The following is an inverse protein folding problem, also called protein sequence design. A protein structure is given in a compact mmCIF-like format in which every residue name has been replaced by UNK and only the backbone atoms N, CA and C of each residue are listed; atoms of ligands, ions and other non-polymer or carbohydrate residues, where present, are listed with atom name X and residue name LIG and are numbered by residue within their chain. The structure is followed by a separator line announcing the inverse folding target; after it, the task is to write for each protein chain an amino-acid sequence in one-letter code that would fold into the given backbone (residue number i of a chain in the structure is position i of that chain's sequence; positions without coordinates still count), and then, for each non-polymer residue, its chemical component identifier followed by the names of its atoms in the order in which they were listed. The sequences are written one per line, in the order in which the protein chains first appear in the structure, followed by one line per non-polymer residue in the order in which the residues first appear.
data_IF_208549676015
#
_entry.id   IF_208549676015
#
_cell.length_a   1.000
_cell.length_b   1.000
_cell.length_c   1.000
_cell.angle_alpha   90.00
_cell.angle_beta   90.00
_cell.angle_gamma   90.00
#
_symmetry.space_group_name_H-M   'P 1'
#
loop_
_entity.id
_entity.type
_entity.pdbx_description
1 polymer ?
#
# COMPACT_ATOMS: atom_id res chain seq x y z
N UNK A 1 -36.53 -54.57 6.28
CA UNK A 1 -36.98 -55.07 5.17
C UNK A 1 -38.45 -54.07 5.43
N UNK A 2 -38.97 -53.73 3.62
CA UNK A 2 -39.76 -53.21 3.33
C UNK A 2 -39.70 -51.81 3.26
N UNK A 3 -39.76 -50.78 2.37
CA UNK A 3 -40.00 -50.80 0.68
C UNK A 3 -39.39 -49.39 0.60
N UNK A 4 -38.83 -50.16 -0.79
CA UNK A 4 -38.44 -48.85 -2.10
C UNK A 4 -39.98 -48.91 -2.43
N UNK A 5 -40.06 -47.49 -2.90
CA UNK A 5 -40.84 -47.11 -3.67
C UNK A 5 -40.34 -45.17 -4.14
N UNK A 6 -39.49 -45.84 -5.44
CA UNK A 6 -39.10 -44.75 -6.82
C UNK A 6 -40.43 -43.89 -7.61
N UNK A 7 -40.41 -42.97 -7.32
CA UNK A 7 -41.01 -42.11 -8.27
C UNK A 7 -40.63 -40.99 -8.96
N UNK A 8 -39.48 -41.06 -10.34
CA UNK A 8 -39.24 -40.03 -11.04
C UNK A 8 -39.78 -38.91 -11.44
N UNK A 9 -39.46 -37.75 -11.66
CA UNK A 9 -39.97 -36.34 -12.69
C UNK A 9 -38.84 -35.68 -12.86
N UNK A 10 -38.13 -36.05 -14.24
CA UNK A 10 -37.18 -35.11 -14.96
C UNK A 10 -38.07 -33.75 -15.43
N UNK A 11 -37.95 -32.72 -15.04
CA UNK A 11 -38.55 -31.61 -16.13
C UNK A 11 -36.79 -30.62 -15.97
N UNK A 12 -36.37 -30.27 -17.21
CA UNK A 12 -35.36 -29.23 -17.50
C UNK A 12 -36.03 -27.88 -17.18
N UNK A 13 -35.10 -26.64 -17.04
CA UNK A 13 -34.96 -25.34 -17.47
C UNK A 13 -35.48 -24.45 -16.86
N UNK A 14 -34.97 -23.75 -16.08
CA UNK A 14 -34.95 -21.80 -16.58
C UNK A 14 -34.17 -21.00 -15.73
N UNK A 15 -32.95 -20.01 -16.60
CA UNK A 15 -31.98 -19.51 -16.00
C UNK A 15 -33.25 -18.59 -14.89
N UNK A 16 -32.43 -17.82 -13.88
CA UNK A 16 -32.30 -16.21 -13.87
C UNK A 16 -31.70 -16.08 -12.43
N UNK A 17 -30.51 -15.47 -12.39
CA UNK A 17 -30.48 -14.24 -11.76
C UNK A 17 -30.29 -14.50 -9.87
N UNK A 18 -29.08 -13.99 -9.27
CA UNK A 18 -28.63 -14.11 -7.69
C UNK A 18 -27.47 -14.74 -7.23
N UNK A 19 -26.50 -13.80 -7.45
CA UNK A 19 -25.28 -13.46 -6.84
C UNK A 19 -26.14 -13.73 -5.14
N UNK A 20 -25.18 -13.87 -3.86
CA UNK A 20 -24.74 -13.39 -3.02
C UNK A 20 -23.74 -14.82 -2.84
N UNK A 21 -22.86 -15.16 -1.40
CA UNK A 21 -21.62 -14.18 -0.78
C UNK A 21 -20.54 -15.01 -0.50
N UNK A 22 -19.39 -14.92 -0.65
CA UNK A 22 -18.49 -15.69 0.21
C UNK A 22 -18.00 -15.82 1.60
N UNK A 23 -17.85 -16.57 1.91
CA UNK A 23 -17.19 -16.69 3.05
C UNK A 23 -15.69 -18.04 3.12
N UNK A 24 -14.25 -16.83 2.48
CA UNK A 24 -13.41 -17.94 3.05
C UNK A 24 -12.75 -17.02 4.01
N UNK A 25 -12.77 -17.71 5.25
CA UNK A 25 -11.75 -17.27 6.44
C UNK A 25 -10.07 -16.72 5.81
N UNK A 26 -9.93 -16.33 5.32
CA UNK A 26 -8.02 -16.06 4.69
C UNK A 26 -7.43 -15.12 5.87
N UNK A 27 -7.41 -15.33 6.82
CA UNK A 27 -6.10 -14.58 7.80
C UNK A 27 -4.99 -13.95 7.40
N UNK A 28 -5.27 -12.79 6.57
CA UNK A 28 -4.05 -12.48 5.94
C UNK A 28 -2.73 -12.41 6.31
N UNK A 29 -1.75 -13.24 6.69
CA UNK A 29 -0.56 -12.77 6.90
C UNK A 29 -0.23 -11.79 6.17
N UNK A 30 0.49 -10.61 6.28
CA UNK A 30 1.00 -9.50 4.95
C UNK A 30 2.25 -9.79 5.42
N UNK A 31 2.80 -10.90 4.77
CA UNK A 31 4.34 -11.02 4.44
C UNK A 31 4.54 -10.28 2.82
N UNK A 32 4.66 -9.41 2.87
CA UNK A 32 4.92 -8.88 1.54
C UNK A 32 6.55 -9.23 1.55
N UNK A 33 6.78 -10.45 1.39
CA UNK A 33 8.72 -10.46 0.28
C UNK A 33 8.01 -11.50 -1.03
N UNK A 34 8.23 -10.27 -1.65
CA UNK A 34 8.10 -10.62 -3.20
C UNK A 34 7.47 -9.18 -4.15
N UNK A 35 8.54 -8.90 -4.82
CA UNK A 35 8.28 -7.55 -6.11
C UNK A 35 7.03 -7.66 -6.07
N UNK A 36 6.58 -6.34 -5.45
CA UNK A 36 5.15 -5.26 -5.81
C UNK A 36 5.40 -4.56 -7.30
N UNK A 37 5.22 -4.99 -8.19
CA UNK A 37 5.69 -3.85 -9.44
C UNK A 37 3.95 -4.52 -9.96
N UNK A 38 3.12 -3.30 -10.17
CA UNK A 38 1.81 -2.94 -10.89
C UNK A 38 1.27 -2.29 -9.85
N UNK A 39 0.62 -2.64 -8.80
CA UNK A 39 -0.30 -1.85 -7.87
C UNK A 39 0.16 -0.91 -7.13
N UNK A 40 -0.78 0.32 -6.47
CA UNK A 40 -0.26 1.34 -5.72
C UNK A 40 0.26 0.93 -3.89
N UNK A 41 0.98 1.34 -3.91
CA UNK A 41 1.77 0.91 -2.35
C UNK A 41 1.29 2.41 -1.70
N UNK A 42 0.60 2.06 -0.80
CA UNK A 42 0.02 3.48 -0.06
C UNK A 42 0.52 3.45 1.62
N UNK A 43 0.99 1.82 1.93
CA UNK A 43 1.60 2.04 2.98
C UNK A 43 0.73 2.45 4.24
N UNK A 44 -0.81 2.11 4.37
CA UNK A 44 -1.59 2.90 5.09
C UNK A 44 -2.12 3.94 5.35
N UNK A 45 -2.15 4.73 3.94
CA UNK A 45 -2.30 6.05 3.92
C UNK A 45 -4.05 5.77 3.21
N UNK A 46 -5.05 6.24 3.28
CA UNK A 46 -5.98 6.76 2.76
C UNK A 46 -5.81 7.33 1.42
N UNK A 47 -6.92 7.58 0.70
CA UNK A 47 -7.01 8.45 -0.42
C UNK A 47 -6.37 10.00 -0.33
N UNK A 48 -7.33 10.42 0.79
CA UNK A 48 -6.73 11.66 1.08
C UNK A 48 -5.08 11.99 1.38
N UNK A 49 -4.96 11.11 2.16
CA UNK A 49 -3.08 11.22 2.99
C UNK A 49 -2.10 11.13 1.48
N UNK A 50 -2.79 10.20 0.64
CA UNK A 50 -2.18 9.78 -0.46
C UNK A 50 -1.70 10.72 -1.30
N UNK A 51 -3.21 11.76 -1.41
CA UNK A 51 -3.09 12.87 -2.49
C UNK A 51 -2.50 13.91 -2.12
N UNK A 52 -2.42 14.26 -0.86
CA UNK A 52 -1.81 15.41 -0.08
C UNK A 52 -0.06 14.88 -0.60
N UNK A 53 0.76 13.72 0.11
CA UNK A 53 1.73 13.43 0.01
C UNK A 53 1.83 13.70 -1.81
N UNK A 54 1.02 13.21 -2.52
CA UNK A 54 1.48 13.57 -4.06
C UNK A 54 1.67 14.73 -4.48
N UNK A 55 0.69 15.52 -3.62
CA UNK A 55 0.82 17.41 -4.52
C UNK A 55 1.37 18.19 -4.02
N UNK A 56 2.35 17.13 -2.41
CA UNK A 56 2.84 18.57 -1.64
C UNK A 56 4.10 17.99 -1.23
N UNK A 57 4.57 16.56 -1.64
CA UNK A 57 6.01 16.20 -1.27
C UNK A 57 6.19 15.58 -2.74
N UNK A 58 5.50 15.08 -3.56
CA UNK A 58 6.24 13.96 -4.59
C UNK A 58 6.22 14.96 -6.10
N UNK A 59 5.43 15.91 -6.13
CA UNK A 59 5.80 17.08 -7.23
C UNK A 59 7.13 17.79 -6.70
N UNK A 60 7.09 18.32 -5.90
CA UNK A 60 8.66 18.93 -5.75
C UNK A 60 9.81 18.14 -6.02
N UNK A 61 9.43 16.58 -5.96
CA UNK A 61 10.63 15.41 -6.19
C UNK A 61 10.47 14.90 -7.73
N UNK A 62 9.74 15.40 -8.70
CA UNK A 62 9.89 15.40 -10.03
C UNK A 62 8.25 14.27 -10.13
N UNK A 63 7.67 14.52 -9.55
CA UNK A 63 6.33 13.38 -9.80
C UNK A 63 5.70 14.12 -10.76
N UNK A 64 5.13 13.60 -11.81
CA UNK A 64 4.40 14.07 -13.34
C UNK A 64 3.22 13.07 -13.72
N UNK A 65 2.94 12.26 -12.21
CA UNK A 65 1.69 11.62 -12.27
C UNK A 65 0.20 12.36 -12.01
N UNK A 66 -0.62 11.41 -12.21
CA UNK A 66 -1.81 12.29 -11.35
C UNK A 66 -2.21 12.28 -9.78
N UNK A 67 -3.06 13.30 -9.40
CA UNK A 67 -2.97 13.34 -7.69
C UNK A 67 -4.29 12.55 -7.55
N UNK A 68 -4.08 10.69 -7.53
CA UNK A 68 -5.32 10.42 -7.43
C UNK A 68 -5.25 9.64 -6.39
N UNK A 69 -4.52 9.72 -5.32
CA UNK A 69 -4.52 9.11 -3.95
C UNK A 69 -3.88 7.67 -3.90
N UNK A 70 -3.10 7.13 -4.88
CA UNK A 70 -2.74 5.92 -5.32
C UNK A 70 -1.49 6.02 -5.59
N UNK A 71 -0.65 5.31 -4.41
CA UNK A 71 1.16 5.85 -4.75
C UNK A 71 1.17 4.61 -5.72
N UNK A 72 1.78 5.16 -6.70
CA UNK A 72 1.96 4.03 -7.87
C UNK A 72 3.69 4.08 -7.96
N UNK A 73 3.90 3.15 -9.21
CA UNK A 73 5.28 3.64 -9.59
C UNK A 73 6.37 5.00 -9.58
N UNK A 74 5.61 5.92 -9.92
CA UNK A 74 5.95 7.06 -10.29
C UNK A 74 5.68 7.98 -8.84
N UNK A 75 4.83 7.80 -8.28
CA UNK A 75 5.13 8.40 -7.22
C UNK A 75 6.28 7.55 -6.08
N UNK A 76 6.41 6.84 -6.30
CA UNK A 76 7.68 6.05 -5.34
C UNK A 76 9.30 6.33 -6.13
N UNK A 77 8.71 6.60 -7.46
CA UNK A 77 10.60 6.91 -7.62
C UNK A 77 10.60 8.55 -7.19
N UNK A 78 9.66 9.35 -6.79
CA UNK A 78 9.60 10.33 -6.79
C UNK A 78 9.91 10.82 -5.16
N UNK A 79 9.43 9.53 -4.37
CA UNK A 79 9.90 9.31 -3.05
C UNK A 79 11.06 8.71 -2.83
N UNK A 80 11.43 8.15 -3.17
CA UNK A 80 13.08 7.70 -3.37
C UNK A 80 13.73 9.09 -3.84
N UNK A 81 13.41 9.88 -4.94
CA UNK A 81 14.51 11.20 -5.22
C UNK A 81 14.47 12.16 -3.66
N UNK A 82 13.17 12.10 -2.82
CA UNK A 82 13.22 12.70 -1.54
C UNK A 82 13.78 12.17 -0.59
N UNK A 83 13.54 11.03 -0.37
CA UNK A 83 14.85 9.99 0.29
C UNK A 83 16.19 10.40 0.39
N UNK A 84 16.64 10.62 -1.10
CA UNK A 84 18.18 10.52 -1.15
C UNK A 84 19.20 12.14 -1.24
N UNK A 85 17.26 12.97 -1.39
CA UNK A 85 18.30 14.64 -1.66
C UNK A 85 18.19 15.24 0.08
N UNK A 86 17.50 14.52 0.59
CA UNK A 86 16.71 14.95 2.19
C UNK A 86 18.30 15.12 3.13
N UNK A 87 18.92 16.50 3.51
CA UNK A 87 20.04 16.76 4.45
C UNK A 87 20.16 16.14 5.63
N UNK A 88 20.93 15.40 6.63
CA UNK A 88 21.26 14.85 7.73
C UNK A 88 20.33 13.97 7.99
N UNK A 89 20.16 13.32 6.81
CA UNK A 89 18.82 11.71 6.92
C UNK A 89 20.05 10.73 7.66
N UNK A 90 19.42 10.05 8.54
CA UNK A 90 20.81 9.12 9.54
C UNK A 90 20.95 7.95 8.10
N UNK A 91 19.70 7.27 7.05
CA UNK A 91 20.07 6.16 6.74
C UNK A 91 19.46 6.86 5.01
N UNK A 92 19.98 7.84 4.32
CA UNK A 92 19.56 8.11 3.26
C UNK A 92 19.41 7.19 2.00
N UNK A 93 18.26 7.74 0.97
CA UNK A 93 18.12 6.15 0.00
C UNK A 93 19.03 6.27 -1.10
N UNK A 94 20.01 4.95 -0.89
CA UNK A 94 20.80 5.28 -2.30
C UNK A 94 20.59 3.88 -3.23
N UNK A 95 19.80 3.51 -2.68
CA UNK A 95 19.47 2.65 -4.38
C UNK A 95 18.85 2.81 -5.55
N UNK A 96 18.45 2.11 -6.48
CA UNK A 96 18.15 2.77 -7.92
C UNK A 96 16.61 3.54 -7.66
N UNK A 97 16.56 4.16 -8.51
CA UNK A 97 14.71 5.18 -8.78
C UNK A 97 14.33 4.69 -9.25
N UNK A 98 13.59 3.20 -9.21
CA UNK A 98 12.85 2.31 -9.77
C UNK A 98 11.17 1.91 -9.82
N UNK A 99 10.76 2.78 -8.69
CA UNK A 99 9.59 3.32 -7.62
C UNK A 99 8.89 1.77 -7.60
N UNK A 100 10.15 0.78 -6.95
CA UNK A 100 9.55 -0.38 -6.06
C UNK A 100 9.76 0.05 -4.91
N UNK A 101 8.69 -0.69 -4.21
CA UNK A 101 8.85 -0.18 -2.65
C UNK A 101 9.74 -1.40 -2.20
N UNK A 102 10.94 -1.31 -1.99
CA UNK A 102 11.99 -2.21 -1.39
C UNK A 102 12.17 -2.57 -0.28
N UNK A 103 13.08 -2.98 0.63
CA UNK A 103 13.36 -2.98 2.17
C UNK A 103 14.50 -1.33 2.24
N UNK A 104 15.11 -1.50 1.08
CA UNK A 104 16.05 -0.36 1.03
C UNK A 104 15.18 1.40 0.85
N UNK A 105 14.00 1.30 0.20
CA UNK A 105 13.18 2.51 0.55
C UNK A 105 12.68 2.28 1.57
N UNK A 106 11.56 1.16 2.64
CA UNK A 106 11.38 1.67 3.85
C UNK A 106 12.15 2.06 4.78
N UNK A 107 13.45 1.34 5.04
CA UNK A 107 14.49 1.31 5.80
C UNK A 107 14.87 3.21 5.61
N UNK A 108 14.69 3.73 4.91
CA UNK A 108 15.42 5.30 4.17
C UNK A 108 13.74 6.31 4.46
N UNK A 109 12.84 5.46 4.37
CA UNK A 109 11.44 6.16 4.83
C UNK A 109 11.27 6.11 6.56
N UNK A 110 11.50 5.00 7.00
CA UNK A 110 11.57 4.86 8.53
C UNK A 110 12.37 5.91 9.54
N UNK A 111 13.95 5.90 8.58
CA UNK A 111 14.91 7.02 8.89
C UNK A 111 14.48 8.23 8.77
N UNK A 112 13.92 8.60 7.58
CA UNK A 112 13.21 10.48 7.76
C UNK A 112 12.17 10.11 8.69
N UNK A 113 11.01 9.41 8.80
CA UNK A 113 10.20 9.53 10.06
C UNK A 113 10.70 9.34 11.29
N UNK A 114 11.91 8.58 12.02
CA UNK A 114 12.29 8.53 13.33
C UNK A 114 12.63 9.77 13.35
N UNK A 115 13.18 10.55 12.67
CA UNK A 115 13.94 11.94 13.30
C UNK A 115 12.79 12.78 12.89
N UNK A 116 12.12 12.74 11.72
CA UNK A 116 10.50 14.36 11.91
C UNK A 116 9.61 14.09 12.61
N UNK A 117 8.90 12.75 12.83
CA UNK A 117 7.62 12.02 12.74
C UNK A 117 7.68 11.07 13.90
N UNK A 118 8.25 11.26 15.12
CA UNK A 118 8.48 10.51 15.82
C UNK A 118 8.04 8.90 15.61
N UNK A 119 8.04 8.56 14.71
CA UNK A 119 8.86 7.04 14.51
C UNK A 119 9.53 6.16 15.64
N UNK A 120 9.13 5.21 16.32
CA UNK A 120 10.16 4.57 17.59
C UNK A 120 10.84 3.27 17.04
N UNK A 121 10.10 2.97 15.94
CA UNK A 121 10.36 1.21 15.23
C UNK A 121 11.98 1.38 15.38
N UNK A 122 12.22 -0.25 14.61
CA UNK A 122 13.64 -0.16 14.17
C UNK A 122 13.44 0.14 12.64
N UNK A 123 14.54 0.20 12.15
CA UNK A 123 14.72 0.44 10.57
C UNK A 123 14.83 -1.28 9.97
N UNK A 124 13.99 -1.66 9.95
CA UNK A 124 14.57 -3.20 9.85
C UNK A 124 13.41 -3.09 8.33
N UNK A 125 12.82 -2.53 7.53
CA UNK A 125 12.43 -2.20 5.73
C UNK A 125 10.88 -3.04 5.96
N UNK A 126 10.57 -3.27 7.06
CA UNK A 126 9.12 -3.54 7.08
C UNK A 126 8.28 -2.05 7.09
N UNK A 127 7.15 -2.43 6.71
CA UNK A 127 6.09 -0.94 7.05
C UNK A 127 5.24 -1.63 7.86
N UNK A 128 5.41 -1.81 9.06
CA UNK A 128 4.40 -2.25 9.89
C UNK A 128 3.72 -1.61 10.57
N UNK A 129 2.68 -1.52 11.88
CA UNK A 129 1.68 -0.27 11.97
C UNK A 129 2.45 1.14 12.78
N UNK A 130 3.27 0.84 13.05
CA UNK A 130 4.23 2.03 13.70
C UNK A 130 4.75 2.84 12.67
N UNK A 131 5.52 2.16 11.21
CA UNK A 131 5.96 2.83 10.09
C UNK A 131 4.53 3.72 9.53
N UNK A 132 3.40 3.04 9.45
CA UNK A 132 2.40 3.29 8.69
C UNK A 132 1.61 4.81 9.68
N UNK A 133 1.60 4.38 10.83
CA UNK A 133 0.92 5.33 11.26
C UNK A 133 1.85 6.57 11.74
N UNK A 134 2.93 5.86 11.55
CA UNK A 134 4.42 7.67 11.39
C UNK A 134 4.14 8.31 9.84
N UNK A 135 3.60 7.67 8.81
CA UNK A 135 3.73 8.35 7.81
C UNK A 135 2.45 8.50 7.22
N UNK A 136 1.45 7.86 7.86
CA UNK A 136 0.21 8.80 8.01
C UNK A 136 0.30 10.42 8.58
N UNK A 137 0.98 10.79 9.84
CA UNK A 137 1.37 11.80 10.33
C UNK A 137 2.19 12.44 9.25
N UNK A 138 3.06 11.70 8.66
CA UNK A 138 3.66 12.86 7.64
C UNK A 138 2.63 13.47 6.53
N UNK A 139 1.74 12.53 6.02
CA UNK A 139 0.91 12.80 4.89
C UNK A 139 0.05 13.85 5.76
N UNK A 140 -0.41 13.65 6.73
CA UNK A 140 -1.67 15.06 7.24
C UNK A 140 -0.42 16.42 8.20
N UNK A 141 0.45 16.28 7.62
CA UNK A 141 0.99 17.08 7.70
C UNK A 141 1.22 18.64 6.33
N UNK A 142 1.03 17.91 5.76
CA UNK A 142 1.39 18.70 4.20
C UNK A 142 -0.52 19.11 4.02
N UNK A 143 -0.88 20.17 3.52
CA UNK A 143 -1.98 20.83 3.71
C UNK A 143 -3.14 20.20 2.81
N UNK A 144 -4.06 20.72 2.93
CA UNK A 144 -5.33 19.41 1.91
C UNK A 144 -5.23 19.89 0.37
N UNK A 145 -5.85 18.75 -0.34
CA UNK A 145 -6.14 18.79 -1.48
C UNK A 145 -7.33 18.44 -1.82
#
# INVERSE_FOLDING_TARGET
MEQDRQNGFSRRGLLRGGLLAVAASGVAVVGFAGTASAAAVNLGLDNQGAKRVQRWVLTMYGYTGRIDGALGPNSWKAMQRFLATWPSQPAPYKGAIDGVVGPATIVSLQAYLKKFRGYTGALDGRAGTGTQAAFWRFAYSNPAV
#
